data_IF_789531654871
#
_entry.id   IF_789531654871
#
_cell.length_a   1.000
_cell.length_b   1.000
_cell.length_c   1.000
_cell.angle_alpha   90.00
_cell.angle_beta   90.00
_cell.angle_gamma   90.00
#
_symmetry.space_group_name_H-M   'P 1'
#
loop_
_entity.id
_entity.type
_entity.pdbx_description
1 polymer ?
#
# COMPACT_ATOMS: atom_id res chain seq x y z
N UNK A 1 48.89 -11.73 -7.47
CA UNK A 1 47.37 -11.57 -6.90
C UNK A 1 45.89 -12.01 -7.52
N UNK A 2 45.64 -12.65 -7.16
CA UNK A 2 44.21 -13.26 -7.82
C UNK A 2 43.05 -12.71 -6.97
N UNK A 3 42.19 -12.15 -7.46
CA UNK A 3 41.15 -11.75 -6.85
C UNK A 3 39.65 -12.59 -7.06
N UNK A 4 39.22 -12.89 -5.95
CA UNK A 4 38.54 -13.78 -5.77
C UNK A 4 37.22 -13.24 -5.44
N UNK A 5 36.90 -13.11 -7.28
CA UNK A 5 35.34 -13.16 -6.79
C UNK A 5 34.69 -13.76 -6.55
N UNK A 6 34.14 -13.28 -5.04
CA UNK A 6 32.43 -13.61 -4.48
C UNK A 6 31.23 -13.72 -5.02
N UNK A 7 30.82 -14.79 -6.16
CA UNK A 7 29.48 -15.10 -6.68
C UNK A 7 28.45 -14.80 -5.51
N UNK A 8 27.59 -13.79 -5.14
CA UNK A 8 26.86 -13.52 -4.87
C UNK A 8 25.42 -14.81 -4.92
N UNK A 9 25.70 -15.92 -4.39
CA UNK A 9 24.09 -16.58 -4.67
C UNK A 9 22.67 -16.18 -4.14
N UNK A 10 22.34 -15.20 -5.17
CA UNK A 10 20.57 -15.47 -5.21
C UNK A 10 20.20 -17.10 -5.20
N UNK A 11 19.77 -17.10 -3.91
CA UNK A 11 19.29 -18.29 -3.80
C UNK A 11 17.74 -17.76 -4.42
N UNK A 12 17.64 -18.64 -5.83
CA UNK A 12 16.18 -18.31 -6.47
C UNK A 12 14.92 -19.10 -5.75
N UNK A 13 14.07 -18.17 -5.32
CA UNK A 13 12.95 -18.36 -4.66
C UNK A 13 12.44 -19.78 -5.20
N UNK A 14 12.27 -20.66 -4.23
CA UNK A 14 11.35 -21.92 -4.35
C UNK A 14 10.42 -21.71 -5.02
N UNK A 15 9.96 -22.92 -6.27
CA UNK A 15 8.92 -22.67 -7.29
C UNK A 15 7.53 -22.99 -6.22
N UNK A 16 7.46 -23.54 -5.54
CA UNK A 16 6.08 -23.39 -4.26
C UNK A 16 6.03 -22.05 -3.80
N UNK A 17 7.10 -21.37 -3.37
CA UNK A 17 6.65 -20.44 -2.62
C UNK A 17 6.65 -19.27 -4.14
N UNK A 18 7.39 -19.24 -5.23
CA UNK A 18 6.96 -18.42 -5.90
C UNK A 18 5.45 -18.60 -6.42
N UNK A 19 4.67 -19.80 -6.71
CA UNK A 19 3.54 -20.02 -7.07
C UNK A 19 2.32 -19.40 -6.30
N UNK A 20 2.31 -19.93 -4.77
CA UNK A 20 1.75 -18.88 -3.46
C UNK A 20 1.62 -17.66 -3.85
N UNK A 21 3.06 -16.60 -3.81
CA UNK A 21 2.65 -15.67 -3.46
C UNK A 21 1.95 -15.05 -4.83
N UNK A 22 2.07 -15.68 -5.84
CA UNK A 22 1.28 -15.05 -7.22
C UNK A 22 -0.03 -15.62 -7.31
N UNK A 23 -0.43 -16.53 -6.39
CA UNK A 23 -1.87 -16.59 -6.06
C UNK A 23 -2.31 -15.63 -5.00
N UNK A 24 -1.93 -15.28 -4.56
CA UNK A 24 -2.03 -14.38 -2.84
C UNK A 24 -2.21 -12.54 -3.67
N UNK A 25 -1.24 -12.48 -4.54
CA UNK A 25 -1.50 -11.15 -5.07
C UNK A 25 -2.92 -11.11 -6.07
N UNK A 26 -2.55 -12.25 -7.09
CA UNK A 26 -4.44 -12.18 -7.67
C UNK A 26 -5.17 -11.76 -6.33
N UNK A 27 -5.50 -12.78 -5.41
CA UNK A 27 -6.53 -12.72 -4.58
C UNK A 27 -6.91 -11.05 -4.30
N UNK A 28 -5.33 -10.68 -3.89
CA UNK A 28 -5.68 -9.46 -3.01
C UNK A 28 -6.00 -8.49 -4.46
N UNK A 29 -5.89 -8.41 -5.37
CA UNK A 29 -6.45 -7.94 -6.52
C UNK A 29 -7.52 -8.31 -6.71
N UNK A 30 -8.17 -9.00 -6.58
CA UNK A 30 -9.90 -8.93 -6.61
C UNK A 30 -10.57 -8.70 -5.00
N UNK A 31 -10.22 -9.06 -4.39
CA UNK A 31 -10.51 -8.33 -3.00
C UNK A 31 -10.29 -6.96 -2.70
N UNK A 32 -9.56 -6.26 -3.39
CA UNK A 32 -9.11 -4.46 -4.04
C UNK A 32 -10.17 -4.01 -4.89
N UNK A 33 -10.34 -4.74 -5.85
CA UNK A 33 -11.26 -4.19 -7.05
C UNK A 33 -12.71 -4.90 -6.58
N UNK A 34 -12.95 -5.72 -5.53
CA UNK A 34 -14.31 -6.06 -4.99
C UNK A 34 -15.06 -5.15 -4.18
N UNK A 35 -13.77 -4.28 -3.18
CA UNK A 35 -14.31 -3.12 -2.28
C UNK A 35 -14.58 -1.46 -2.57
N UNK A 36 -13.13 -1.53 -3.71
CA UNK A 36 -13.36 -0.16 -4.31
C UNK A 36 -14.58 0.79 -5.30
N UNK A 37 -15.10 -0.37 -6.32
CA UNK A 37 -16.17 -0.12 -7.09
C UNK A 37 -17.15 -0.42 -6.30
N UNK A 38 -17.56 -0.72 -5.16
CA UNK A 38 -19.02 -0.84 -4.17
C UNK A 38 -18.85 0.30 -3.54
N UNK A 39 -17.41 0.80 -3.03
CA UNK A 39 -17.47 1.85 -2.61
C UNK A 39 -18.03 3.45 -2.80
N UNK A 40 -17.19 3.39 -4.45
CA UNK A 40 -17.78 4.70 -5.74
C UNK A 40 -19.59 4.59 -5.56
N UNK A 41 -19.34 3.23 -5.66
CA UNK A 41 -20.94 3.08 -6.02
C UNK A 41 -21.68 3.55 -4.85
N UNK A 42 -21.45 3.13 -3.55
CA UNK A 42 -21.74 3.48 -2.34
C UNK A 42 -22.19 5.36 -1.87
N UNK A 43 -20.67 5.63 -2.43
CA UNK A 43 -20.87 7.37 -2.18
C UNK A 43 -21.26 8.30 -3.11
N UNK A 44 -21.67 7.29 -4.46
CA UNK A 44 -23.11 7.83 -5.64
C UNK A 44 -24.18 8.00 -5.19
N UNK A 45 -24.45 7.04 -4.31
CA UNK A 45 -25.86 6.67 -3.87
C UNK A 45 -26.24 6.88 -2.50
N UNK A 46 -25.11 7.39 -1.66
CA UNK A 46 -25.03 8.49 -0.34
C UNK A 46 -25.27 7.07 0.64
N UNK A 47 -24.73 5.32 0.08
CA UNK A 47 -25.37 4.76 1.07
C UNK A 47 -23.88 4.42 2.26
N UNK A 48 -24.32 5.26 3.34
CA UNK A 48 -23.46 5.95 4.06
C UNK A 48 -22.28 4.03 5.10
N UNK A 49 -23.13 3.19 5.45
CA UNK A 49 -23.18 1.92 5.83
C UNK A 49 -22.35 0.98 4.86
N UNK A 50 -22.18 1.12 3.58
CA UNK A 50 -21.89 0.55 2.85
C UNK A 50 -20.29 0.88 2.37
N UNK A 51 -20.36 1.95 2.40
CA UNK A 51 -19.12 3.04 1.89
C UNK A 51 -17.84 2.60 3.56
N UNK A 52 -18.33 2.49 4.58
CA UNK A 52 -17.66 1.89 5.83
C UNK A 52 -17.47 0.57 5.86
N UNK A 53 -18.11 -0.49 5.25
CA UNK A 53 -17.94 -1.43 5.51
C UNK A 53 -16.99 -2.07 4.26
N UNK A 54 -16.70 -1.16 3.41
CA UNK A 54 -15.72 -1.33 2.41
C UNK A 54 -14.71 -0.77 2.59
N UNK A 55 -14.19 0.55 3.18
CA UNK A 55 -13.27 1.11 4.07
C UNK A 55 -12.68 0.12 4.93
N UNK A 56 -13.23 0.02 5.64
CA UNK A 56 -13.08 -1.05 7.04
C UNK A 56 -12.01 -2.37 6.50
N UNK A 57 -12.82 -2.93 5.35
CA UNK A 57 -12.44 -4.34 4.76
C UNK A 57 -10.91 -4.02 3.69
N UNK A 58 -11.16 -2.51 3.05
CA UNK A 58 -9.92 -2.35 2.50
C UNK A 58 -8.81 -2.10 3.17
N UNK A 59 -8.78 -1.14 4.08
CA UNK A 59 -7.80 -1.20 5.45
C UNK A 59 -7.12 -2.40 5.99
N UNK A 60 -8.25 -3.01 6.26
CA UNK A 60 -7.67 -4.58 6.92
C UNK A 60 -7.08 -5.30 5.65
N UNK A 61 -7.29 -5.22 4.69
CA UNK A 61 -6.78 -5.88 3.85
C UNK A 61 -5.35 -5.51 3.35
N UNK A 62 -5.45 -4.37 3.25
CA UNK A 62 -3.84 -3.62 2.76
C UNK A 62 -2.79 -3.95 4.37
N UNK A 63 -3.15 -3.60 5.34
CA UNK A 63 -2.67 -4.16 6.49
C UNK A 63 -1.91 -5.47 6.81
N UNK A 64 -2.45 -6.35 6.18
CA UNK A 64 -2.44 -7.31 6.04
C UNK A 64 -1.85 -8.36 4.79
N UNK A 65 -1.64 -7.20 4.15
CA UNK A 65 -1.01 -7.53 2.15
C UNK A 65 0.45 -7.61 2.67
N UNK A 66 0.94 -8.90 2.35
CA UNK A 66 2.47 -9.44 2.09
C UNK A 66 3.04 -9.08 0.72
N UNK A 67 2.46 -8.12 0.21
CA UNK A 67 2.34 -7.80 -1.65
C UNK A 67 3.94 -8.23 -1.71
N UNK A 68 3.86 -9.16 -3.43
CA UNK A 68 5.11 -9.04 -4.22
C UNK A 68 4.80 -7.50 -5.15
N UNK A 69 5.72 -7.87 -5.88
CA UNK A 69 6.12 -6.80 -7.01
C UNK A 69 4.56 -7.08 -7.99
N UNK A 70 3.80 -8.22 -8.18
CA UNK A 70 2.88 -8.35 -9.33
C UNK A 70 1.78 -7.46 -8.06
N UNK A 71 1.65 -7.90 -7.37
CA UNK A 71 0.89 -7.34 -5.73
C UNK A 71 0.56 -5.86 -5.47
N UNK A 72 1.62 -5.56 -6.24
CA UNK A 72 1.82 -4.08 -5.74
C UNK A 72 1.45 -3.62 -7.28
N UNK A 73 1.11 -3.93 -8.52
CA UNK A 73 0.92 -3.55 -9.92
C UNK A 73 -0.63 -3.22 -9.45
N UNK A 74 -1.70 -4.34 -8.83
CA UNK A 74 -2.93 -4.09 -8.69
C UNK A 74 -2.84 -3.37 -7.37
N UNK A 75 -2.12 -2.72 -6.23
CA UNK A 75 -2.46 -1.48 -5.67
C UNK A 75 -2.39 -0.68 -6.22
N UNK A 76 -1.28 0.05 -7.07
CA UNK A 76 -0.95 0.71 -8.36
C UNK A 76 -2.70 0.95 -9.45
N UNK A 77 -3.17 0.23 -9.85
CA UNK A 77 -4.43 0.50 -10.71
C UNK A 77 -5.43 0.44 -9.73
N UNK A 78 -5.17 -0.18 -8.85
CA UNK A 78 -6.63 0.12 -7.31
C UNK A 78 -6.62 1.93 -6.77
N UNK A 79 -5.35 2.60 -7.03
CA UNK A 79 -4.84 3.92 -6.26
C UNK A 79 -5.62 4.32 -7.72
N UNK A 80 -5.09 4.01 -8.98
CA UNK A 80 -5.49 5.34 -9.90
C UNK A 80 -7.32 5.12 -10.20
N UNK A 81 -7.32 3.99 -10.52
CA UNK A 81 -8.89 3.90 -10.14
C UNK A 81 -9.94 4.86 -9.11
N UNK A 82 -9.24 4.75 -8.36
CA UNK A 82 -9.67 5.26 -7.12
C UNK A 82 -9.99 6.69 -7.04
N UNK A 83 -8.41 7.61 -7.57
CA UNK A 83 -8.19 8.58 -7.82
C UNK A 83 -9.12 9.02 -8.94
N UNK A 84 -9.25 8.80 -10.30
CA UNK A 84 -10.11 8.84 -11.22
C UNK A 84 -12.03 9.19 -10.55
N UNK A 85 -12.07 8.48 -9.72
CA UNK A 85 -13.58 8.29 -9.23
C UNK A 85 -14.05 8.60 -8.15
N UNK A 86 -13.27 9.84 -7.33
CA UNK A 86 -13.10 10.21 -5.87
C UNK A 86 -13.05 11.31 -5.90
N UNK A 87 -13.63 12.74 -4.75
CA UNK A 87 -13.10 13.76 -4.63
C UNK A 87 -11.93 13.60 -3.79
N UNK A 88 -11.03 14.72 -3.80
CA UNK A 88 -10.02 14.91 -2.68
C UNK A 88 -10.63 15.05 -1.41
N UNK A 89 -9.79 14.73 -0.79
CA UNK A 89 -10.65 14.71 0.80
C UNK A 89 -10.97 13.07 1.26
N UNK A 90 -11.48 12.79 -0.01
CA UNK A 90 -12.08 11.41 0.16
C UNK A 90 -11.26 10.49 1.07
N UNK A 91 -11.85 9.66 1.92
CA UNK A 91 -11.23 8.60 2.84
C UNK A 91 -11.21 7.45 2.47
N UNK A 92 -11.23 6.81 1.33
CA UNK A 92 -10.73 5.94 0.41
C UNK A 92 -9.43 6.43 -0.09
N UNK A 93 -9.40 7.79 -0.78
CA UNK A 93 -7.92 7.99 -0.69
C UNK A 93 -6.61 8.65 -0.01
N UNK A 94 -7.35 8.82 1.55
CA UNK A 94 -6.33 9.05 2.71
C UNK A 94 -6.25 7.84 2.61
N UNK A 95 -6.76 6.78 3.01
CA UNK A 95 -6.33 5.00 3.11
C UNK A 95 -5.10 4.59 1.90
N UNK A 96 -5.10 5.22 0.90
CA UNK A 96 -4.04 4.66 -0.07
C UNK A 96 -2.79 5.56 0.03
N UNK A 97 -3.22 6.74 0.26
CA UNK A 97 -1.67 8.23 0.53
C UNK A 97 -0.93 7.20 2.18
N UNK A 98 -1.72 6.87 2.88
CA UNK A 98 -1.47 5.99 4.10
C UNK A 98 -0.69 4.98 3.89
N UNK A 99 -1.06 4.18 3.20
CA UNK A 99 -0.66 2.61 2.54
C UNK A 99 0.74 3.37 1.91
N UNK A 100 0.49 3.98 0.99
CA UNK A 100 1.61 4.33 0.33
C UNK A 100 2.73 5.18 1.01
N UNK A 101 2.93 5.25 1.96
CA UNK A 101 3.54 6.96 3.12
C UNK A 101 4.60 5.48 3.47
N UNK A 102 3.09 4.70 4.55
CA UNK A 102 3.70 3.66 5.35
C UNK A 102 5.08 2.87 4.94
N UNK A 103 5.17 2.36 3.96
CA UNK A 103 6.09 1.59 2.93
C UNK A 103 7.04 2.57 1.93
N UNK A 104 6.68 3.94 2.11
CA UNK A 104 7.11 4.71 1.31
C UNK A 104 8.74 4.02 0.33
N UNK A 105 9.68 3.52 1.21
CA UNK A 105 11.16 3.19 1.02
C UNK A 105 10.70 2.22 0.09
N UNK A 106 9.72 1.11 0.46
CA UNK A 106 9.64 -0.34 -0.47
C UNK A 106 8.66 0.58 -2.07
N UNK A 107 7.38 1.48 -1.39
CA UNK A 107 6.81 1.27 -2.66
C UNK A 107 7.28 2.35 -3.94
N UNK A 108 8.26 3.35 -3.99
CA UNK A 108 9.23 3.54 -4.66
C UNK A 108 10.53 3.28 -5.51
N UNK A 109 10.37 1.67 -4.83
CA UNK A 109 11.31 0.31 -5.64
C UNK A 109 11.13 -0.04 -6.35
N UNK A 110 8.67 0.11 -6.29
CA UNK A 110 8.40 -1.43 -6.92
C UNK A 110 8.22 -0.47 -8.24
N UNK A 111 8.16 -1.44 -9.61
CA UNK A 111 8.02 -1.16 -11.00
C UNK A 111 6.42 -0.74 -11.22
N UNK A 112 6.48 0.15 -11.62
CA UNK A 112 5.43 0.88 -12.35
C UNK A 112 5.03 2.27 -11.64
N UNK A 113 5.88 2.46 -9.99
CA UNK A 113 5.75 3.52 -9.56
C UNK A 113 5.85 5.05 -10.27
N UNK A 114 6.95 4.98 -11.27
CA UNK A 114 6.82 6.72 -11.74
C UNK A 114 5.86 6.62 -12.48
N UNK A 115 5.63 5.47 -12.85
CA UNK A 115 4.13 5.70 -14.19
C UNK A 115 2.96 5.92 -13.11
N UNK A 116 2.43 5.47 -12.13
CA UNK A 116 1.51 5.83 -11.15
C UNK A 116 1.84 7.25 -10.79
N UNK A 117 2.90 7.47 -10.53
CA UNK A 117 3.01 9.49 -10.26
C UNK A 117 2.82 10.23 -11.45
N UNK A 118 3.01 9.66 -12.70
CA UNK A 118 2.61 10.32 -14.16
C UNK A 118 1.15 10.21 -14.25
N UNK A 119 0.25 9.02 -13.95
CA UNK A 119 -0.99 9.38 -13.79
C UNK A 119 -1.63 9.49 -13.25
N UNK A 120 -1.43 10.14 -11.63
CA UNK A 120 -1.74 10.58 -10.43
C UNK A 120 -0.98 11.52 -9.65
N UNK A 121 -0.22 12.41 -10.40
CA UNK A 121 0.18 13.68 -9.67
C UNK A 121 -0.27 13.52 -8.41
N UNK A 122 -1.95 13.71 -7.87
CA UNK A 122 -2.30 14.22 -6.83
C UNK A 122 -1.97 13.18 -5.72
N UNK A 123 -1.04 12.22 -6.03
CA UNK A 123 -1.17 10.87 -5.18
C UNK A 123 0.27 11.34 -4.57
N UNK A 124 1.32 12.21 -5.51
CA UNK A 124 2.82 12.89 -4.90
C UNK A 124 2.27 13.52 -3.93
N UNK A 125 1.65 14.29 -4.31
CA UNK A 125 1.62 15.48 -3.71
C UNK A 125 0.73 14.87 -2.39
N UNK A 126 -0.19 14.46 -1.95
CA UNK A 126 -0.73 13.81 -1.14
C UNK A 126 0.26 13.64 0.17
N UNK A 127 0.95 12.27 -0.62
CA UNK A 127 2.07 11.79 0.04
C UNK A 127 3.22 12.77 0.48
N UNK A 128 3.08 13.67 0.35
CA UNK A 128 4.39 14.78 0.41
C UNK A 128 3.96 15.30 1.19
N UNK A 129 2.48 15.29 1.54
CA UNK A 129 1.70 16.57 2.72
C UNK A 129 1.75 15.65 3.97
N UNK A 130 1.90 14.19 3.76
CA UNK A 130 1.05 13.32 4.96
C UNK A 130 2.80 12.90 5.38
N UNK A 131 3.75 13.21 4.77
CA UNK A 131 4.77 12.59 4.92
C UNK A 131 5.37 13.06 6.89
N UNK A 132 5.26 14.40 7.17
CA UNK A 132 6.10 14.72 7.86
C UNK A 132 5.13 14.65 9.29
N UNK A 133 3.94 14.12 9.05
CA UNK A 133 2.60 14.22 10.08
C UNK A 133 2.83 12.62 10.61
N UNK A 134 3.26 12.03 9.65
CA UNK A 134 3.64 10.04 10.00
C UNK A 134 4.60 10.10 10.53
N UNK A 135 5.68 10.95 9.90
CA UNK A 135 7.27 10.56 10.76
C UNK A 135 7.07 11.07 12.17
N UNK A 136 6.49 12.52 12.58
CA UNK A 136 6.10 12.64 13.89
C UNK A 136 5.34 11.67 14.84
N UNK A 137 4.35 10.88 14.18
CA UNK A 137 3.83 10.02 14.48
C UNK A 137 4.83 8.62 15.56
N UNK A 138 5.22 8.40 14.12
CA UNK A 138 6.34 6.83 14.36
C UNK A 138 6.91 7.34 14.68
N UNK A 139 8.08 8.43 15.16
CA UNK A 139 9.03 9.35 15.94
C UNK A 139 8.23 8.74 17.84
N UNK A 140 7.42 9.40 17.91
CA UNK A 140 6.82 9.22 19.32
C UNK A 140 6.03 8.15 19.79
N UNK A 141 5.96 6.96 18.30
CA UNK A 141 5.15 5.66 19.04
C UNK A 141 6.59 4.67 19.36
N UNK A 142 8.01 5.20 18.85
CA UNK A 142 8.91 4.43 19.21
C UNK A 142 9.37 4.68 20.18
N UNK A 143 9.45 6.34 20.89
CA UNK A 143 10.12 6.82 21.84
C UNK A 143 8.72 6.38 22.77
N UNK A 144 7.44 5.66 23.30
CA UNK A 144 6.47 5.72 24.30
C UNK A 144 6.87 4.00 24.22
N UNK A 145 7.26 2.89 23.02
CA UNK A 145 7.94 1.89 23.55
C UNK A 145 8.86 1.79 23.98
N UNK A 146 10.05 2.76 23.79
CA UNK A 146 11.59 2.88 24.52
C UNK A 146 11.31 2.77 25.91
N UNK A 147 10.57 4.10 26.22
CA UNK A 147 10.28 4.08 27.89
C UNK A 147 9.88 2.87 28.95
N UNK A 148 8.49 2.43 27.61
CA UNK A 148 8.11 1.57 28.40
C UNK A 148 9.22 0.45 28.35
N UNK A 149 10.22 0.04 27.79
CA UNK A 149 10.63 -1.08 28.12
C UNK A 149 12.11 -0.53 28.87
N UNK A 150 11.82 0.17 29.90
CA UNK A 150 12.88 0.81 30.88
C UNK A 150 12.69 0.90 32.30
N UNK A 151 11.14 0.57 32.10
CA UNK A 151 10.16 0.50 33.00
C UNK A 151 10.15 -0.98 33.79
N UNK A 152 10.62 -2.05 33.22
CA UNK A 152 11.08 -3.62 33.87
C UNK A 152 12.07 -4.11 33.85
#
# INVERSE_FOLDING_TARGET
>A
MVQTVRASCQRSPNPQESLGRSVADWQFGLIVAHLIKPYVFADRYDVSELRQLCLHRLHSALIRAGLSRTGYLYLFDAITFTFENTCPGDKIRKLFVQTCVADLVLVRTMPGYNDLCCRVPELAYEMTMELPEYWNTYIHALRDLASKSMDR
#
